data_IF_941799055076
#
_entry.id   IF_941799055076
#
_cell.length_a   1.000
_cell.length_b   1.000
_cell.length_c   1.000
_cell.angle_alpha   90.00
_cell.angle_beta   90.00
_cell.angle_gamma   90.00
#
_symmetry.space_group_name_H-M   'P 1'
#
loop_
_entity.id
_entity.type
_entity.pdbx_description
1 polymer ?
#
# COMPACT_ATOMS: atom_id res chain seq x y z
N UNK A 1 14.27 12.80 -1.79
CA UNK A 1 14.42 12.96 -0.13
C UNK A 1 13.69 11.85 0.14
N UNK A 2 14.25 10.91 1.15
CA UNK A 2 13.75 9.46 2.00
C UNK A 2 13.38 10.34 3.45
N UNK A 3 12.46 9.97 4.32
CA UNK A 3 12.52 10.12 5.44
C UNK A 3 12.61 8.93 6.67
N UNK A 4 13.85 9.35 6.85
CA UNK A 4 14.92 7.97 7.86
C UNK A 4 14.30 8.78 9.49
N UNK A 5 14.90 7.90 10.29
CA UNK A 5 14.73 8.05 12.01
C UNK A 5 14.94 9.60 12.46
N UNK A 6 16.43 9.64 11.54
CA UNK A 6 16.94 10.73 12.59
C UNK A 6 16.29 12.44 11.90
N UNK A 7 15.62 12.48 10.26
CA UNK A 7 14.97 13.23 10.21
C UNK A 7 13.42 13.37 10.56
N UNK A 8 13.01 11.98 10.56
CA UNK A 8 11.49 12.26 11.62
C UNK A 8 11.85 12.62 12.76
N UNK A 9 12.94 12.20 13.51
CA UNK A 9 12.71 12.92 15.28
C UNK A 9 12.98 14.70 15.06
N UNK A 10 13.13 15.29 13.56
CA UNK A 10 12.78 16.28 13.67
C UNK A 10 11.63 16.71 13.21
N UNK A 11 11.29 16.30 12.25
CA UNK A 11 9.34 16.19 12.03
C UNK A 11 8.75 16.19 13.43
N UNK A 12 8.71 15.01 14.49
CA UNK A 12 8.78 15.02 15.41
C UNK A 12 8.46 16.13 16.16
N UNK A 13 9.80 16.69 16.38
CA UNK A 13 9.72 18.11 17.61
C UNK A 13 8.78 19.20 16.73
N UNK A 14 8.93 19.74 15.61
CA UNK A 14 7.90 20.73 14.47
C UNK A 14 6.46 20.21 15.03
N UNK A 15 6.30 18.73 14.69
CA UNK A 15 4.87 18.61 15.25
C UNK A 15 4.46 18.76 16.24
N UNK A 16 5.36 18.50 17.58
CA UNK A 16 4.76 18.84 18.99
C UNK A 16 5.21 20.14 18.70
N UNK A 17 6.00 20.99 18.56
CA UNK A 17 5.80 22.92 19.04
C UNK A 17 3.96 23.24 18.33
N UNK A 18 3.86 22.58 17.12
CA UNK A 18 2.45 23.45 16.82
C UNK A 18 1.38 23.01 17.09
N UNK A 19 1.20 21.21 17.17
CA UNK A 19 -0.13 20.48 17.44
C UNK A 19 -0.41 20.40 18.78
N UNK A 20 0.36 20.22 19.66
CA UNK A 20 0.30 19.49 21.13
C UNK A 20 -1.02 20.33 21.86
N UNK A 21 -1.85 20.06 22.83
CA UNK A 21 -2.85 20.65 23.04
C UNK A 21 -3.92 20.83 21.93
N UNK A 22 -3.94 20.83 21.01
CA UNK A 22 -4.84 20.95 20.23
C UNK A 22 -6.08 19.99 20.02
N UNK A 23 -6.88 20.35 19.31
CA UNK A 23 -8.25 19.46 19.40
C UNK A 23 -8.34 18.89 17.65
N UNK A 24 -8.91 17.65 17.90
CA UNK A 24 -9.43 16.91 16.55
C UNK A 24 -10.67 17.70 16.11
N UNK A 25 -10.94 18.18 14.73
CA UNK A 25 -11.85 18.89 14.47
C UNK A 25 -12.80 18.50 13.58
N UNK A 26 -11.63 17.58 12.10
CA UNK A 26 -12.16 17.40 10.80
C UNK A 26 -11.06 15.91 10.95
N UNK A 27 -11.43 15.07 10.33
CA UNK A 27 -11.05 14.06 9.84
C UNK A 27 -11.39 13.93 8.32
N UNK A 28 -10.32 13.46 7.33
CA UNK A 28 -10.80 13.32 5.90
C UNK A 28 -9.67 12.45 5.10
N UNK A 29 -10.40 11.51 4.12
CA UNK A 29 -8.70 10.64 3.63
C UNK A 29 -9.41 10.64 1.96
N UNK A 30 -8.16 11.53 1.78
CA UNK A 30 -8.38 12.16 0.51
C UNK A 30 -7.90 11.00 -0.73
N UNK A 31 -7.13 10.37 -0.18
CA UNK A 31 -6.59 9.15 -0.41
C UNK A 31 -6.70 7.71 -0.29
N UNK A 32 -6.50 6.32 -0.72
CA UNK A 32 -6.68 5.61 0.16
C UNK A 32 -5.40 4.93 1.37
N UNK A 33 -4.25 5.77 1.11
CA UNK A 33 -3.16 5.52 1.94
C UNK A 33 -3.09 7.01 3.07
N UNK A 34 -3.85 7.70 2.27
CA UNK A 34 -3.62 9.43 3.45
C UNK A 34 -4.85 10.03 4.49
N UNK A 35 -4.35 10.07 5.08
CA UNK A 35 -5.63 10.52 5.96
C UNK A 35 -4.98 12.15 6.55
N UNK A 36 -6.12 13.06 6.53
CA UNK A 36 -5.84 14.55 6.90
C UNK A 36 -6.59 14.71 8.25
N UNK A 37 -6.01 14.63 9.33
CA UNK A 37 -6.49 15.43 10.77
C UNK A 37 -6.60 16.86 10.80
N UNK A 38 -7.38 17.97 10.65
CA UNK A 38 -7.71 18.60 10.96
C UNK A 38 -7.58 19.61 12.58
N UNK A 39 -6.56 19.57 13.12
CA UNK A 39 -6.35 20.02 14.21
C UNK A 39 -6.56 21.44 15.12
N UNK A 40 -7.65 21.74 15.77
CA UNK A 40 -7.74 22.91 16.14
C UNK A 40 -7.05 23.13 17.47
N UNK A 41 -5.83 24.85 17.25
CA UNK A 41 -4.93 24.69 18.59
C UNK A 41 -6.05 26.22 19.25
N UNK A 42 -7.07 25.93 20.35
CA UNK A 42 -7.71 26.39 20.74
C UNK A 42 -6.96 27.71 21.18
N UNK A 43 -5.61 27.74 21.83
CA UNK A 43 -4.88 28.69 22.45
C UNK A 43 -4.62 29.90 21.61
N UNK A 44 -3.90 29.62 20.58
CA UNK A 44 -3.47 30.25 19.22
C UNK A 44 -4.82 30.96 17.88
N UNK A 45 -5.87 29.89 18.32
CA UNK A 45 -7.32 30.01 17.34
C UNK A 45 -7.05 29.44 15.94
N UNK A 46 -5.79 29.09 15.25
CA UNK A 46 -4.77 28.38 14.62
C UNK A 46 -5.43 26.68 13.95
N UNK A 47 -6.25 26.49 13.22
CA UNK A 47 -6.35 24.96 12.61
C UNK A 47 -4.95 25.06 11.16
N UNK A 48 -4.24 23.53 12.03
CA UNK A 48 -3.04 23.13 11.26
C UNK A 48 -3.81 21.91 10.69
N UNK A 49 -3.68 21.26 9.78
CA UNK A 49 -4.00 19.88 9.00
C UNK A 49 -2.86 19.51 8.60
N UNK A 50 -2.98 17.99 10.09
CA UNK A 50 -1.91 17.08 9.81
C UNK A 50 -2.03 16.13 8.46
N UNK A 51 -1.16 15.95 7.77
CA UNK A 51 -1.07 14.61 6.99
C UNK A 51 -0.26 13.91 7.55
N UNK A 52 -1.00 12.38 7.21
CA UNK A 52 -0.49 10.88 7.99
C UNK A 52 -0.08 9.95 6.75
N UNK A 53 0.46 10.11 5.77
CA UNK A 53 0.93 8.95 4.78
C UNK A 53 1.46 8.00 5.00
N UNK A 54 0.92 7.22 4.34
CA UNK A 54 1.29 5.38 4.89
C UNK A 54 1.76 5.17 3.20
N UNK A 55 1.31 5.86 2.49
CA UNK A 55 2.18 5.71 0.99
C UNK A 55 3.51 4.67 0.73
N UNK A 56 3.55 3.69 0.01
CA UNK A 56 4.89 3.46 -0.49
C UNK A 56 6.02 3.87 -0.42
N UNK A 57 5.33 4.78 -1.40
CA UNK A 57 6.73 5.57 -1.95
C UNK A 57 6.99 7.21 -1.48
N UNK A 58 6.23 7.47 -0.75
CA UNK A 58 6.00 9.03 -0.12
C UNK A 58 5.12 8.98 0.97
N UNK A 59 5.38 8.10 2.45
CA UNK A 59 4.83 7.81 3.11
C UNK A 59 5.62 8.84 4.55
N UNK A 60 5.12 9.45 5.18
CA UNK A 60 5.12 10.60 6.08
C UNK A 60 4.42 11.27 6.91
N UNK A 61 4.90 12.06 7.98
CA UNK A 61 3.99 12.76 8.94
C UNK A 61 4.24 14.10 8.36
N UNK A 62 3.20 15.28 8.17
CA UNK A 62 3.67 16.68 7.86
C UNK A 62 2.30 17.60 8.20
N UNK A 63 2.70 18.84 8.91
CA UNK A 63 1.10 19.60 8.58
C UNK A 63 1.54 20.14 6.72
N UNK A 64 0.18 20.34 6.33
CA UNK A 64 0.15 20.54 4.99
C UNK A 64 -0.88 21.73 4.88
N UNK A 65 -0.34 22.94 3.47
CA UNK A 65 -1.38 23.85 3.11
C UNK A 65 -1.76 22.94 1.74
N UNK A 66 -1.67 22.55 1.36
CA UNK A 66 -1.58 21.90 -0.07
C UNK A 66 -3.48 21.20 0.45
N UNK A 67 -4.43 21.92 -0.77
CA UNK A 67 -5.65 21.75 -0.60
C UNK A 67 -5.70 20.36 -1.31
N UNK A 68 -6.55 19.70 -0.55
CA UNK A 68 -7.20 18.19 -0.84
C UNK A 68 -8.45 18.27 -1.38
N UNK A 69 -8.83 17.17 -2.28
CA UNK A 69 -10.07 17.10 -2.45
C UNK A 69 -10.78 15.74 -1.93
N UNK A 70 -12.02 15.55 -1.02
CA UNK A 70 -12.54 14.76 -0.48
C UNK A 70 -12.95 13.63 -1.12
N UNK A 71 -13.07 12.57 -0.93
CA UNK A 71 -13.81 11.63 -1.48
C UNK A 71 -15.53 11.72 -0.91
N UNK A 72 -16.49 12.17 -1.84
CA UNK A 72 -18.13 12.02 -2.02
C UNK A 72 -18.53 11.02 -0.45
N UNK A 73 -18.33 9.93 -0.80
CA UNK A 73 -18.38 9.03 0.79
C UNK A 73 -16.87 8.42 1.36
N UNK A 74 -17.28 8.81 2.71
CA UNK A 74 -16.07 8.23 3.61
C UNK A 74 -15.95 7.28 3.94
N UNK A 75 -14.25 6.87 3.76
CA UNK A 75 -14.06 5.69 3.85
C UNK A 75 -14.66 4.55 5.48
N UNK A 76 -14.04 3.27 5.08
CA UNK A 76 -14.74 2.47 6.61
C UNK A 76 -13.50 3.29 7.67
N UNK A 77 -12.33 2.86 7.11
CA UNK A 77 -11.50 3.36 8.10
C UNK A 77 -11.44 5.00 9.03
N UNK A 78 -11.54 5.91 7.82
CA UNK A 78 -12.29 7.35 7.90
C UNK A 78 -13.65 7.32 9.14
N UNK A 79 -14.56 6.60 9.18
CA UNK A 79 -15.56 6.71 10.23
C UNK A 79 -15.56 5.97 11.57
N UNK A 80 -13.91 5.03 11.28
CA UNK A 80 -13.80 5.03 12.66
C UNK A 80 -12.95 5.90 13.29
N UNK A 81 -11.95 6.52 12.94
CA UNK A 81 -11.49 7.57 13.32
C UNK A 81 -12.21 8.58 13.70
N UNK A 82 -13.36 9.10 13.18
CA UNK A 82 -14.29 9.68 13.62
C UNK A 82 -14.74 9.82 15.09
N UNK A 83 -15.70 8.29 15.21
CA UNK A 83 -15.89 7.45 16.13
C UNK A 83 -14.97 7.53 17.30
N UNK A 84 -13.66 7.98 17.23
CA UNK A 84 -12.91 7.35 18.47
C UNK A 84 -11.86 8.56 18.51
N UNK A 85 -12.28 9.47 17.76
CA UNK A 85 -11.16 10.46 17.32
C UNK A 85 -11.51 12.15 17.21
N UNK A 86 -12.88 12.26 16.97
CA UNK A 86 -13.44 13.43 16.94
C UNK A 86 -13.78 14.06 18.03
N UNK A 87 -13.35 15.20 18.25
CA UNK A 87 -13.35 15.88 19.46
C UNK A 87 -12.01 15.45 20.61
N UNK A 88 -11.33 14.45 20.33
CA UNK A 88 -10.49 14.05 21.26
C UNK A 88 -9.26 15.09 20.99
N UNK A 89 -8.31 15.17 22.39
CA UNK A 89 -7.26 15.95 22.52
C UNK A 89 -5.54 15.37 22.23
N UNK A 90 -4.70 16.18 21.20
CA UNK A 90 -3.44 15.58 21.13
C UNK A 90 -3.06 16.25 22.56
N UNK A 91 -2.07 15.09 23.46
CA UNK A 91 -1.55 15.19 24.40
C UNK A 91 -0.36 14.87 24.34
N UNK A 92 0.20 14.08 23.48
CA UNK A 92 1.56 14.03 23.36
C UNK A 92 1.74 13.29 21.73
N UNK A 93 2.94 13.50 21.58
CA UNK A 93 3.69 13.48 19.84
C UNK A 93 5.38 12.44 20.20
N UNK A 94 5.52 10.97 20.21
CA UNK A 94 6.21 10.33 20.29
C UNK A 94 6.95 10.03 19.00
N UNK A 95 8.30 9.31 19.16
CA UNK A 95 9.06 8.37 18.21
C UNK A 95 9.43 7.13 18.55
N UNK A 96 9.09 5.98 18.10
CA UNK A 96 9.27 4.99 19.09
C UNK A 96 11.26 4.70 18.48
N UNK A 97 12.04 4.91 19.93
CA UNK A 97 13.48 5.39 19.63
C UNK A 97 13.80 6.17 18.35
N UNK A 98 14.77 5.74 17.55
CA UNK A 98 14.78 6.38 16.25
C UNK A 98 15.01 5.28 15.12
N UNK A 99 13.35 4.89 15.09
CA UNK A 99 12.96 4.04 14.52
C UNK A 99 12.02 5.09 13.16
N UNK A 100 11.22 4.68 12.18
CA UNK A 100 10.53 5.31 11.48
C UNK A 100 9.15 4.97 12.09
N UNK A 101 9.16 5.01 13.39
CA UNK A 101 7.00 5.04 13.87
C UNK A 101 7.00 6.13 14.92
N UNK A 102 5.93 7.17 14.42
CA UNK A 102 5.49 8.06 15.21
C UNK A 102 4.54 7.60 15.84
N UNK A 103 4.07 8.28 16.88
CA UNK A 103 2.89 7.94 18.20
C UNK A 103 2.23 9.22 18.00
N UNK A 104 1.14 9.63 18.48
CA UNK A 104 -0.19 10.65 18.22
C UNK A 104 -0.84 9.98 19.45
N UNK A 105 -0.62 10.42 20.57
CA UNK A 105 -1.23 10.30 21.50
C UNK A 105 -2.57 11.19 21.96
N UNK A 106 -3.55 10.71 21.72
CA UNK A 106 -5.09 11.08 22.18
C UNK A 106 -6.01 10.89 23.40
N UNK A 107 -6.22 11.74 23.78
CA UNK A 107 -7.75 11.72 25.01
C UNK A 107 -8.78 11.99 24.70
N UNK A 108 -9.85 10.79 24.47
CA UNK A 108 -10.66 10.91 24.02
C UNK A 108 -12.08 10.97 25.57
N UNK A 109 -12.95 11.28 25.30
CA UNK A 109 -14.16 10.74 25.78
C UNK A 109 -15.62 9.72 25.21
N UNK A 110 -15.71 9.22 26.04
CA UNK A 110 -16.42 7.73 25.67
C UNK A 110 -17.79 8.43 25.89
N UNK A 111 -19.18 7.89 25.25
CA UNK A 111 -20.56 8.35 25.08
C UNK A 111 -21.41 8.62 26.45
N UNK A 112 -20.45 7.90 27.62
CA UNK A 112 -20.94 8.00 28.98
C UNK A 112 -19.74 9.23 29.67
N UNK A 113 -18.68 9.73 28.67
CA UNK A 113 -18.54 10.92 29.39
C UNK A 113 -17.00 10.63 30.16
N UNK A 114 -16.59 8.98 30.26
CA UNK A 114 -15.57 8.60 30.76
C UNK A 114 -14.40 8.86 29.45
N UNK A 115 -13.55 9.40 30.49
CA UNK A 115 -11.67 9.35 29.60
C UNK A 115 -10.71 8.15 29.42
N UNK A 116 -10.31 7.87 27.91
CA UNK A 116 -9.69 7.06 27.40
C UNK A 116 -8.59 7.63 26.70
N UNK A 117 -7.82 6.94 26.87
CA UNK A 117 -6.30 6.62 26.08
C UNK A 117 -6.07 6.45 24.69
N UNK A 118 -5.98 6.64 23.60
CA UNK A 118 -5.38 6.59 21.94
C UNK A 118 -4.27 6.34 21.26
N UNK A 119 -3.98 5.98 21.27
CA UNK A 119 -2.62 5.85 19.93
C UNK A 119 -3.12 5.63 18.74
N UNK A 120 -2.69 6.67 17.52
CA UNK A 120 -2.57 7.08 16.19
C UNK A 120 -1.40 6.58 16.34
N UNK A 121 -0.76 5.18 15.64
CA UNK A 121 0.27 4.96 15.30
C UNK A 121 0.93 4.86 13.52
N UNK A 122 1.69 6.12 13.21
CA UNK A 122 2.36 5.55 12.11
C UNK A 122 3.76 5.32 11.97
N UNK A 123 3.35 4.33 10.88
CA UNK A 123 4.63 3.31 10.55
C UNK A 123 5.20 3.77 8.78
N UNK A 124 6.46 4.20 8.78
CA UNK A 124 6.83 4.10 7.49
C UNK A 124 7.88 3.58 7.18
N UNK A 125 7.37 2.47 6.71
CA UNK A 125 8.28 1.34 6.25
C UNK A 125 7.96 0.84 4.67
N UNK A 126 7.94 2.12 3.85
CA UNK A 126 8.17 2.05 2.39
C UNK A 126 6.77 1.16 2.22
N UNK A 127 6.91 -0.20 1.12
CA UNK A 127 5.67 -1.12 1.19
C UNK A 127 4.90 -1.58 2.30
N UNK A 128 5.77 -1.60 3.16
CA UNK A 128 5.22 -1.76 4.89
C UNK A 128 4.24 -0.81 5.42
N UNK A 129 4.32 0.40 5.07
CA UNK A 129 3.79 1.85 5.61
C UNK A 129 2.54 1.40 6.16
N UNK A 130 2.08 2.04 6.91
CA UNK A 130 0.64 1.73 7.95
C UNK A 130 -0.01 2.55 9.06
N UNK A 131 -0.94 2.77 9.21
CA UNK A 131 -1.23 3.70 9.89
C UNK A 131 -2.75 3.17 10.96
N UNK A 132 -2.21 2.92 12.46
CA UNK A 132 -3.02 1.86 13.44
C UNK A 132 -3.99 3.19 14.58
N UNK A 133 -5.10 2.83 14.36
CA UNK A 133 -5.59 3.23 15.70
C UNK A 133 -5.68 2.04 17.13
N UNK A 134 -5.17 2.20 18.17
CA UNK A 134 -5.01 1.62 18.77
C UNK A 134 -5.34 2.15 20.59
N UNK A 135 -6.06 1.28 21.00
CA UNK A 135 -6.53 1.56 22.45
C UNK A 135 -4.83 1.35 23.59
N UNK A 136 -4.63 2.04 23.84
CA UNK A 136 -3.48 2.32 24.38
C UNK A 136 -3.86 1.24 26.17
N UNK A 137 -4.64 1.37 26.50
CA UNK A 137 -5.28 0.08 28.09
C UNK A 137 -4.76 -0.96 27.71
N UNK A 138 -5.06 -1.53 26.44
CA UNK A 138 -4.61 -3.23 26.48
C UNK A 138 -4.41 -3.10 24.79
N UNK A 139 -3.57 -2.46 24.22
CA UNK A 139 -2.80 -2.31 23.05
C UNK A 139 -3.45 -3.17 21.84
N UNK A 140 -4.94 -3.32 22.33
CA UNK A 140 -5.74 -3.80 20.93
C UNK A 140 -5.78 -2.48 19.65
N UNK A 141 -5.70 -3.19 18.64
CA UNK A 141 -6.01 -2.47 17.21
C UNK A 141 -7.51 -2.42 17.54
N UNK A 142 -7.85 -1.18 17.24
CA UNK A 142 -9.48 -0.62 16.88
C UNK A 142 -9.37 -0.77 15.02
N UNK A 143 -8.50 -0.27 14.80
CA UNK A 143 -8.58 -0.09 13.08
C UNK A 143 -7.71 0.41 12.80
N UNK A 144 -7.21 -0.51 11.24
CA UNK A 144 -6.11 0.29 10.66
C UNK A 144 -6.19 0.50 8.65
N UNK A 145 -5.20 1.61 8.44
CA UNK A 145 -5.63 1.76 6.88
C UNK A 145 -5.15 1.20 6.24
N UNK A 146 -4.58 -0.14 6.31
CA UNK A 146 -4.02 -1.53 5.66
C UNK A 146 -4.83 -2.77 6.46
N UNK A 147 -5.33 -3.48 6.36
CA UNK A 147 -5.79 -5.07 6.41
C UNK A 147 -4.63 -5.78 5.93
N UNK A 148 -3.96 -6.73 6.68
CA UNK A 148 -3.06 -7.83 6.24
C UNK A 148 -3.77 -9.29 6.39
N UNK A 149 -3.85 -9.65 5.35
CA UNK A 149 -4.26 -11.05 6.04
C UNK A 149 -2.87 -11.76 6.51
N UNK A 150 -3.57 -12.63 7.30
CA UNK A 150 -2.75 -13.68 8.54
C UNK A 150 -1.58 -14.54 7.19
N UNK A 151 -2.03 -15.41 6.57
CA UNK A 151 -0.94 -15.73 5.64
C UNK A 151 0.12 -14.92 5.16
N UNK A 152 -0.13 -13.32 4.84
CA UNK A 152 0.32 -12.38 4.44
C UNK A 152 1.88 -11.93 5.18
N UNK A 153 1.73 -12.13 6.44
CA UNK A 153 2.59 -11.62 7.84
C UNK A 153 2.36 -12.32 8.66
N UNK A 154 3.03 -13.73 8.68
CA UNK A 154 3.24 -14.36 10.06
C UNK A 154 3.75 -13.99 11.39
N UNK A 155 4.19 -12.52 11.02
CA UNK A 155 4.75 -11.91 12.78
C UNK A 155 3.90 -11.13 13.25
N UNK A 156 3.12 -10.72 13.12
CA UNK A 156 2.07 -10.32 13.56
C UNK A 156 0.85 -10.03 13.09
N UNK A 157 -0.60 -9.75 13.63
CA UNK A 157 -2.05 -9.75 13.26
C UNK A 157 -2.23 -8.16 12.71
N UNK A 158 -2.20 -7.76 11.49
CA UNK A 158 -2.90 -6.85 10.80
C UNK A 158 -4.31 -6.68 10.86
N UNK A 159 -4.92 -6.56 11.69
CA UNK A 159 -6.28 -6.65 11.68
C UNK A 159 -6.85 -5.98 12.99
N UNK A 160 -8.82 -5.29 12.86
CA UNK A 160 -9.32 -5.01 14.26
C UNK A 160 -9.26 -6.31 15.32
N UNK A 161 -9.52 -6.05 16.64
CA UNK A 161 -9.38 -6.70 17.16
C UNK A 161 -7.76 -7.82 17.87
N UNK A 162 -7.00 -7.14 17.01
CA UNK A 162 -5.58 -7.92 17.37
C UNK A 162 -5.01 -7.32 18.20
N UNK A 163 -3.67 -7.56 18.98
CA UNK A 163 -3.24 -7.04 19.79
C UNK A 163 -1.99 -6.19 18.66
N UNK A 164 -1.54 -5.11 18.98
CA UNK A 164 -0.52 -4.05 18.69
C UNK A 164 0.55 -4.62 18.87
N UNK A 165 1.72 -4.85 18.19
CA UNK A 165 2.94 -5.23 18.58
C UNK A 165 3.89 -4.38 17.58
N UNK A 166 4.57 -3.58 18.24
CA UNK A 166 5.89 -2.61 17.07
C UNK A 166 6.33 -3.50 16.04
N UNK A 167 6.69 -3.23 15.24
CA UNK A 167 7.56 -3.92 14.13
C UNK A 167 9.33 -4.50 14.73
N UNK A 168 9.46 -5.32 14.19
CA UNK A 168 10.64 -6.38 14.81
C UNK A 168 11.79 -5.69 14.84
N UNK A 169 12.10 -5.68 16.87
CA UNK A 169 12.81 -4.61 17.10
C UNK A 169 14.23 -5.43 16.34
N UNK A 170 15.53 -4.29 15.99
CA UNK A 170 16.70 -4.59 15.58
C UNK A 170 17.39 -5.02 16.40
N UNK A 171 17.78 -6.00 17.10
CA UNK A 171 18.60 -6.73 18.05
C UNK A 171 20.10 -5.72 18.51
N UNK A 172 20.60 -5.86 17.55
CA UNK A 172 22.25 -5.34 17.24
C UNK A 172 22.21 -3.90 17.30
N UNK A 173 21.00 -3.22 17.30
CA UNK A 173 21.31 -1.77 16.97
C UNK A 173 21.11 -0.68 17.85
N UNK A 174 21.76 0.16 18.52
CA UNK A 174 21.43 1.49 19.54
C UNK A 174 21.39 2.39 18.47
N UNK A 175 20.26 2.86 19.57
CA UNK A 175 19.53 4.60 19.46
C UNK A 175 20.43 5.84 19.30
N UNK A 176 20.74 6.05 18.18
CA UNK A 176 22.00 7.32 18.14
C UNK A 176 22.34 8.47 19.15
N UNK A 177 20.61 9.04 19.31
CA UNK A 177 20.42 10.16 20.31
C UNK A 177 20.85 9.52 21.47
N UNK A 178 20.89 8.41 22.20
CA UNK A 178 21.28 7.94 23.16
C UNK A 178 22.34 7.25 23.30
N UNK A 179 23.35 7.31 22.30
CA UNK A 179 24.57 6.74 22.29
C UNK A 179 25.75 7.09 23.29
N UNK A 180 26.39 5.87 24.29
CA UNK A 180 27.10 7.12 25.14
C UNK A 180 28.87 6.17 24.92
N UNK A 181 29.06 5.32 23.81
CA UNK A 181 30.70 4.54 24.27
C UNK A 181 31.47 5.14 22.98
N UNK A 182 32.28 6.11 23.57
CA UNK A 182 33.16 7.33 22.96
C UNK A 182 34.36 6.03 22.16
N UNK A 183 35.01 4.58 23.12
CA UNK A 183 35.94 3.72 22.55
C UNK A 183 35.30 3.40 21.21
N UNK A 184 33.93 2.77 21.32
CA UNK A 184 33.06 2.12 20.51
C UNK A 184 33.00 3.11 18.92
N UNK A 185 32.78 4.45 19.26
CA UNK A 185 32.92 4.92 18.00
C UNK A 185 34.10 5.55 17.28
N UNK A 186 35.61 5.22 18.16
CA UNK A 186 36.86 5.91 17.79
C UNK A 186 37.16 4.48 17.17
N UNK A 187 37.00 3.15 17.73
CA UNK A 187 37.39 1.85 17.06
C UNK A 187 36.45 1.44 15.39
N UNK A 188 35.16 2.32 15.17
CA UNK A 188 34.48 2.19 14.10
C UNK A 188 35.25 2.76 13.32
N UNK A 189 35.81 4.40 13.69
CA UNK A 189 36.49 5.19 12.70
C UNK A 189 37.57 4.52 12.00
N UNK A 190 38.16 4.05 13.25
CA UNK A 190 39.37 3.48 12.92
C UNK A 190 39.94 2.42 11.95
N UNK A 191 38.73 1.56 12.05
CA UNK A 191 38.63 -0.09 11.16
C UNK A 191 37.96 0.06 9.98
N UNK A 192 37.27 1.40 10.08
CA UNK A 192 37.06 1.98 8.35
C UNK A 192 37.45 3.45 8.14
N UNK A 193 38.65 3.57 7.39
CA UNK A 193 38.97 4.41 6.88
C UNK A 193 38.37 4.97 5.92
N UNK A 194 37.42 4.16 5.02
CA UNK A 194 36.97 4.57 3.95
C UNK A 194 35.55 5.13 4.04
N UNK A 195 35.30 6.32 3.68
CA UNK A 195 33.71 7.14 3.98
C UNK A 195 32.33 5.78 3.92
N UNK A 196 32.19 5.19 2.43
CA UNK A 196 31.25 4.58 2.21
C UNK A 196 31.38 3.60 3.14
N UNK A 197 32.20 2.94 3.13
CA UNK A 197 32.09 1.88 3.65
C UNK A 197 31.57 1.94 5.72
N UNK A 198 31.98 3.34 6.19
CA UNK A 198 32.23 3.24 7.24
C UNK A 198 30.72 3.98 7.22
N UNK A 199 30.12 4.66 6.44
CA UNK A 199 28.64 4.65 5.99
C UNK A 199 27.72 3.38 6.60
N UNK A 200 28.02 2.14 5.66
CA UNK A 200 27.11 1.39 5.75
C UNK A 200 27.10 0.10 7.02
N UNK A 201 28.46 0.05 7.78
CA UNK A 201 28.66 0.14 9.30
C UNK A 201 27.71 0.75 9.70
N UNK A 202 27.84 2.10 9.85
CA UNK A 202 27.17 3.30 10.81
C UNK A 202 25.69 2.34 10.34
N UNK A 203 24.85 2.05 9.37
CA UNK A 203 23.59 1.93 9.17
C UNK A 203 23.72 0.61 9.90
N UNK A 204 24.36 -0.44 10.35
CA UNK A 204 24.21 -1.65 10.49
C UNK A 204 24.09 -1.49 12.22
N UNK A 205 25.27 -0.51 12.76
CA UNK A 205 24.84 -0.65 14.68
C UNK A 205 23.93 0.56 14.64
N UNK A 206 23.39 1.36 14.14
CA UNK A 206 22.70 1.90 14.40
C UNK A 206 21.26 2.12 13.67
N UNK A 207 19.89 2.60 14.54
CA UNK A 207 18.89 2.84 14.32
C UNK A 207 18.66 4.06 13.33
N UNK A 208 17.92 4.07 12.20
CA UNK A 208 16.88 4.74 11.80
C UNK A 208 18.29 5.41 10.85
N UNK A 209 19.06 5.25 10.44
CA UNK A 209 20.16 5.93 9.95
C UNK A 209 20.01 5.51 8.05
N UNK A 210 19.37 6.32 7.25
CA UNK A 210 19.42 6.21 5.94
C UNK A 210 21.04 6.02 5.11
N UNK A 211 21.39 5.71 4.09
CA UNK A 211 22.50 5.69 3.81
C UNK A 211 23.14 7.20 3.32
N UNK A 212 22.08 7.90 3.16
CA UNK A 212 22.45 9.67 3.18
C UNK A 212 22.79 10.04 4.06
N UNK A 213 21.80 9.62 5.51
CA UNK A 213 22.53 10.04 6.73
C UNK A 213 24.10 9.58 7.83
N UNK A 214 23.77 8.47 6.95
CA UNK A 214 25.15 7.50 7.52
C UNK A 214 26.76 8.16 6.49
N UNK A 215 26.53 8.61 5.57
CA UNK A 215 27.46 9.36 4.72
C UNK A 215 27.77 10.60 5.00
N UNK A 216 26.99 11.79 5.46
CA UNK A 216 27.33 12.66 6.30
C UNK A 216 28.17 12.52 7.08
N UNK A 217 27.38 11.31 8.69
CA UNK A 217 28.07 11.13 9.50
C UNK A 217 29.17 10.32 9.27
N UNK A 218 29.69 9.59 8.74
CA UNK A 218 30.68 9.25 8.00
C UNK A 218 32.09 10.22 7.82
N UNK A 219 31.33 11.28 6.86
CA UNK A 219 32.07 12.43 6.50
C UNK A 219 32.82 12.87 7.69
N UNK A 220 31.78 13.31 8.85
CA UNK A 220 31.83 14.32 9.67
C UNK A 220 32.93 14.07 10.66
N UNK A 221 32.71 12.46 10.72
CA UNK A 221 33.51 11.32 11.42
C UNK A 221 35.30 11.39 11.27
N UNK A 222 35.18 11.13 9.74
CA UNK A 222 36.87 11.41 9.07
C UNK A 222 37.29 12.91 8.88
N UNK A 223 36.69 13.94 8.58
CA UNK A 223 37.04 15.65 9.17
C UNK A 223 37.68 16.08 10.65
N UNK A 224 37.64 14.75 11.51
CA UNK A 224 37.85 15.14 12.78
C UNK A 224 39.02 14.63 12.98
N UNK A 225 40.39 15.13 13.58
CA UNK A 225 41.35 14.84 14.38
C UNK A 225 40.99 13.38 15.27
N UNK A 226 41.35 12.20 14.95
CA UNK A 226 40.82 10.80 16.26
C UNK A 226 40.76 11.70 17.29
N UNK A 227 41.19 12.26 18.27
CA UNK A 227 40.84 12.52 19.83
C UNK A 227 39.42 13.14 19.79
N UNK A 228 38.74 13.16 18.83
CA UNK A 228 37.43 13.69 18.92
C UNK A 228 36.21 13.48 18.41
N UNK A 229 36.29 12.14 17.86
CA UNK A 229 35.39 11.84 17.12
C UNK A 229 33.81 11.63 17.80
N UNK A 230 34.14 11.18 19.04
CA UNK A 230 32.46 10.66 20.13
C UNK A 230 31.89 12.53 20.11
N UNK A 231 32.80 13.48 20.28
CA UNK A 231 32.38 14.87 20.49
C UNK A 231 31.60 15.21 18.90
N UNK A 232 32.22 14.99 17.45
CA UNK A 232 31.62 15.25 16.50
C UNK A 232 29.93 14.08 16.46
N UNK A 233 30.06 13.24 17.13
CA UNK A 233 29.02 12.19 16.76
C UNK A 233 28.25 12.81 17.75
N UNK A 234 28.10 13.30 18.24
CA UNK A 234 27.62 13.59 19.54
C UNK A 234 26.53 14.97 19.04
N UNK A 235 27.73 15.76 18.82
CA UNK A 235 27.09 17.38 17.71
C UNK A 235 26.62 16.87 16.61
N UNK A 236 26.64 15.56 15.70
CA UNK A 236 26.39 15.75 14.34
C UNK A 236 24.53 15.06 14.94
N UNK A 237 24.18 14.47 15.93
CA UNK A 237 22.96 14.47 16.47
C UNK A 237 22.27 15.38 16.73
N UNK A 238 22.81 16.54 17.38
CA UNK A 238 22.20 17.30 18.36
C UNK A 238 21.89 18.58 17.18
N UNK A 239 22.36 18.46 15.96
CA UNK A 239 22.02 19.19 15.20
C UNK A 239 20.70 19.19 14.54
N UNK A 240 20.01 17.54 14.81
CA UNK A 240 18.53 16.98 14.64
C UNK A 240 17.41 17.70 15.31
N UNK A 241 17.97 18.28 16.38
CA UNK A 241 17.21 19.33 17.77
C UNK A 241 16.40 20.70 16.79
N UNK A 242 17.96 20.93 15.83
CA UNK A 242 17.69 22.31 15.42
C UNK A 242 16.74 22.60 14.07
N UNK A 243 15.82 22.93 13.92
CA UNK A 243 14.90 22.79 12.87
C UNK A 243 15.24 23.40 11.61
N UNK A 244 15.96 24.52 12.29
CA UNK A 244 16.19 25.16 11.09
C UNK A 244 17.68 25.10 10.21
N UNK A 245 18.60 25.02 10.96
CA UNK A 245 19.46 23.92 10.87
C UNK A 245 19.39 22.75 9.55
N UNK A 246 18.45 22.31 10.11
CA UNK A 246 18.13 20.67 9.30
C UNK A 246 17.54 21.13 8.09
N UNK A 247 16.56 22.33 8.27
CA UNK A 247 15.81 22.81 6.62
C UNK A 247 17.01 23.60 5.63
N UNK A 248 17.86 23.76 6.13
CA UNK A 248 18.92 24.40 5.74
C UNK A 248 19.90 23.61 4.62
N UNK A 249 20.31 22.41 5.80
CA UNK A 249 20.96 21.05 5.45
C UNK A 249 20.16 19.88 4.07
N UNK A 250 18.95 20.44 4.10
CA UNK A 250 17.92 19.86 3.35
C UNK A 250 18.22 20.16 2.06
N UNK A 251 18.00 21.78 2.30
CA UNK A 251 17.77 22.65 1.21
C UNK A 251 19.00 22.04 -0.22
N UNK A 252 20.12 22.28 0.71
CA UNK A 252 21.34 22.45 -0.35
C UNK A 252 21.54 20.90 -0.53
N UNK A 253 21.46 20.01 0.18
CA UNK A 253 21.14 18.75 -0.78
C UNK A 253 20.09 17.88 -1.44
N UNK A 254 19.18 19.11 -1.82
CA UNK A 254 17.96 18.93 -3.42
C UNK A 254 17.96 19.81 -3.84
N UNK A 255 19.38 21.09 -4.18
CA UNK A 255 19.50 22.19 -4.53
C UNK A 255 18.49 23.28 -4.17
N UNK A 256 17.81 23.51 -3.00
CA UNK A 256 16.69 23.90 -3.19
C UNK A 256 16.81 25.32 -3.24
N UNK A 257 16.54 26.22 -3.97
CA UNK A 257 16.65 27.91 -4.31
C UNK A 257 15.80 28.42 -3.43
N UNK A 258 14.77 27.97 -2.69
CA UNK A 258 14.03 28.65 -1.98
C UNK A 258 13.85 29.04 -0.42
N UNK A 259 13.62 29.77 0.09
CA UNK A 259 13.30 29.67 2.08
C UNK A 259 12.03 28.86 2.30
N UNK A 260 12.45 28.66 2.92
CA UNK A 260 10.93 27.69 3.80
C UNK A 260 10.86 28.08 5.57
N UNK A 261 9.60 28.01 6.19
CA UNK A 261 9.52 28.53 7.16
C UNK A 261 9.54 27.48 8.19
N UNK A 262 8.95 26.25 8.12
CA UNK A 262 9.24 24.75 8.46
C UNK A 262 9.38 23.77 7.77
N UNK A 263 9.94 22.62 8.06
CA UNK A 263 10.29 21.50 7.28
C UNK A 263 9.15 20.58 6.65
N UNK A 264 7.79 21.01 7.34
CA UNK A 264 6.20 21.45 6.73
C UNK A 264 5.81 21.87 5.32
N UNK A 265 6.82 22.92 5.46
CA UNK A 265 6.42 23.58 4.28
C UNK A 265 7.73 23.34 3.03
N UNK A 266 8.59 22.60 3.10
CA UNK A 266 9.49 22.16 2.72
C UNK A 266 9.29 20.61 2.56
N UNK A 267 8.49 20.05 2.83
CA UNK A 267 7.93 18.44 2.61
C UNK A 267 6.49 18.85 1.25
N UNK A 268 6.13 19.39 1.49
CA UNK A 268 4.80 20.43 0.70
C UNK A 268 5.41 20.74 -0.62
N UNK A 269 6.45 21.12 -0.84
CA UNK A 269 7.41 21.76 -1.84
C UNK A 269 8.13 20.56 -2.17
N UNK A 270 8.34 19.56 -1.81
CA UNK A 270 9.38 18.24 -2.40
C UNK A 270 8.41 17.49 -3.47
N UNK A 271 7.50 17.38 -1.93
CA UNK A 271 6.29 15.85 -2.43
C UNK A 271 5.31 16.38 -3.15
N UNK A 272 4.78 17.96 -3.86
CA UNK A 272 3.40 18.51 -4.46
C UNK A 272 3.74 17.67 -5.86
N UNK A 273 4.53 18.09 -6.67
CA UNK A 273 4.85 17.63 -7.46
C UNK A 273 4.72 15.88 -7.77
N UNK A 274 5.92 15.10 -6.78
CA UNK A 274 5.93 14.02 -6.88
C UNK A 274 5.09 12.96 -6.68
N UNK A 275 4.38 13.41 -5.38
CA UNK A 275 2.98 13.18 -4.67
C UNK A 275 1.78 12.96 -6.30
N UNK A 276 1.77 14.26 -6.79
CA UNK A 276 0.96 14.61 -7.84
C UNK A 276 1.05 13.22 -8.88
N UNK A 277 2.07 13.27 -9.45
CA UNK A 277 2.79 12.01 -10.76
C UNK A 277 2.34 10.60 -10.38
N UNK A 278 2.71 10.56 -8.85
CA UNK A 278 2.65 8.96 -8.32
C UNK A 278 1.40 8.67 -8.56
N UNK A 279 0.34 9.87 -8.28
CA UNK A 279 -0.51 9.49 -7.86
C UNK A 279 -1.94 9.48 -8.90
N UNK A 280 -1.31 10.23 -9.76
CA UNK A 280 -1.72 9.55 -11.51
C UNK A 280 -0.99 8.53 -12.15
N UNK A 281 0.12 7.97 -11.91
CA UNK A 281 0.30 6.94 -12.65
C UNK A 281 -0.28 5.95 -11.75
N UNK A 282 -0.63 5.58 -10.76
CA UNK A 282 -0.96 4.56 -9.73
C UNK A 282 -2.91 4.53 -10.51
N UNK A 283 -3.08 5.64 -10.47
CA UNK A 283 -4.93 5.47 -10.90
C UNK A 283 -4.55 5.39 -12.98
N UNK A 284 -3.69 5.39 -13.47
CA UNK A 284 -3.45 4.82 -14.76
C UNK A 284 -3.52 3.32 -14.85
N UNK A 285 -2.43 2.43 -13.75
CA UNK A 285 -2.15 1.50 -14.01
C UNK A 285 -3.18 0.90 -13.31
N UNK A 286 -4.50 1.43 -12.62
CA UNK A 286 -5.26 0.46 -12.47
C UNK A 286 -6.20 0.72 -13.52
N UNK A 287 -6.66 1.16 -13.57
CA UNK A 287 -7.92 1.66 -15.04
C UNK A 287 -7.30 0.85 -16.31
N UNK A 288 -5.99 0.52 -16.57
CA UNK A 288 -5.60 0.09 -17.94
C UNK A 288 -6.03 -1.34 -17.44
N UNK A 289 -5.47 -1.82 -16.19
CA UNK A 289 -5.14 -3.68 -16.11
C UNK A 289 -7.07 -3.88 -15.65
N UNK A 290 -7.88 -2.76 -15.27
CA UNK A 290 -9.51 -3.31 -15.29
C UNK A 290 -9.68 -3.16 -16.93
N UNK A 291 -9.56 -2.49 -18.12
CA UNK A 291 -9.81 -1.99 -18.99
C UNK A 291 -9.07 -3.77 -19.92
N UNK A 292 -7.43 -3.72 -19.75
CA UNK A 292 -6.96 -5.21 -20.18
C UNK A 292 -7.92 -6.29 -19.76
N UNK A 293 -8.27 -6.50 -18.64
CA UNK A 293 -8.93 -7.48 -17.92
C UNK A 293 -10.56 -7.77 -18.65
N UNK A 294 -11.05 -6.46 -18.58
CA UNK A 294 -12.13 -6.71 -19.44
C UNK A 294 -11.86 -7.22 -21.20
N UNK A 295 -11.25 -6.38 -21.48
CA UNK A 295 -10.94 -6.84 -23.17
C UNK A 295 -10.27 -8.04 -23.69
N UNK A 296 -9.66 -9.13 -22.40
CA UNK A 296 -9.55 -10.35 -22.05
C UNK A 296 -10.83 -11.11 -22.36
N UNK A 297 -11.67 -10.60 -20.95
CA UNK A 297 -13.03 -11.74 -21.27
C UNK A 297 -13.59 -11.33 -22.73
N UNK A 298 -13.81 -9.93 -22.88
CA UNK A 298 -14.69 -9.85 -24.42
C UNK A 298 -13.79 -10.54 -25.50
N UNK A 299 -12.65 -10.87 -25.70
CA UNK A 299 -11.85 -11.09 -26.13
C UNK A 299 -12.18 -13.21 -26.81
N UNK A 300 -12.17 -13.65 -25.31
CA UNK A 300 -12.71 -14.36 -24.86
C UNK A 300 -14.02 -15.28 -25.06
N UNK A 301 -14.96 -14.28 -24.82
CA UNK A 301 -16.81 -14.58 -25.02
C UNK A 301 -16.64 -14.55 -26.76
N UNK A 302 -16.21 -13.66 -27.78
CA UNK A 302 -16.02 -13.60 -29.37
C UNK A 302 -15.68 -14.89 -29.56
N UNK A 303 -14.48 -15.98 -29.03
CA UNK A 303 -14.49 -16.83 -29.85
C UNK A 303 -15.27 -17.76 -29.07
N UNK A 304 -16.28 -17.45 -28.13
CA UNK A 304 -16.99 -18.81 -27.70
C UNK A 304 -18.21 -18.76 -28.79
N UNK A 305 -19.01 -17.30 -28.92
CA UNK A 305 -19.92 -16.93 -29.29
C UNK A 305 -19.23 -17.73 -31.42
N UNK A 306 -18.24 -17.24 -31.81
CA UNK A 306 -17.57 -17.92 -33.00
C UNK A 306 -17.81 -19.14 -33.26
N UNK A 307 -17.66 -20.10 -32.14
CA UNK A 307 -17.90 -21.80 -31.97
C UNK A 307 -18.84 -21.81 -31.93
N UNK A 308 -19.39 -21.29 -31.30
CA UNK A 308 -21.31 -21.85 -31.32
C UNK A 308 -21.86 -21.20 -32.24
N UNK A 309 -21.40 -20.34 -33.25
CA UNK A 309 -22.18 -19.43 -34.55
C UNK A 309 -21.63 -20.92 -35.61
N UNK A 310 -20.07 -21.28 -35.16
CA UNK A 310 -20.12 -22.50 -36.68
C UNK A 310 -20.92 -23.58 -36.36
N UNK A 311 -20.66 -23.55 -34.93
CA UNK A 311 -21.90 -24.80 -34.36
C UNK A 311 -23.26 -24.75 -35.17
N UNK A 312 -23.70 -23.82 -34.80
CA UNK A 312 -25.58 -23.57 -34.94
C UNK A 312 -25.47 -23.75 -37.16
N UNK A 313 -24.49 -23.36 -37.77
CA UNK A 313 -24.56 -23.06 -39.03
C UNK A 313 -24.45 -24.67 -39.90
N UNK A 314 -23.85 -25.91 -38.98
CA UNK A 314 -24.01 -27.16 -38.97
C UNK A 314 -25.01 -27.65 -38.17
N UNK A 315 -25.89 -26.99 -37.62
CA UNK A 315 -26.99 -27.91 -36.82
C UNK A 315 -28.40 -28.18 -37.81
N UNK A 316 -28.82 -27.39 -39.05
CA UNK A 316 -29.34 -27.80 -39.95
C UNK A 316 -28.93 -28.94 -40.66
N UNK A 317 -27.89 -29.63 -41.19
CA UNK A 317 -27.17 -30.89 -41.32
C UNK A 317 -27.57 -31.66 -40.45
N UNK A 318 -27.40 -31.21 -39.03
CA UNK A 318 -27.57 -32.42 -38.48
C UNK A 318 -29.18 -32.21 -38.00
N UNK A 319 -30.11 -31.54 -38.72
CA UNK A 319 -31.19 -32.06 -38.57
C UNK A 319 -31.81 -32.88 -39.63
N UNK A 320 -31.05 -32.73 -41.10
CA UNK A 320 -31.58 -33.58 -42.07
C UNK A 320 -30.91 -34.46 -41.58
N UNK A 321 -29.59 -34.99 -41.23
CA UNK A 321 -29.10 -36.41 -41.08
C UNK A 321 -30.17 -36.97 -40.40
N UNK A 322 -30.56 -36.42 -39.32
CA UNK A 322 -31.68 -37.30 -38.20
C UNK A 322 -32.54 -37.75 -38.72
N UNK A 323 -33.26 -36.66 -39.56
CA UNK A 323 -34.36 -37.27 -39.92
C UNK A 323 -34.41 -37.99 -40.94
N UNK A 324 -33.17 -37.83 -42.45
CA UNK A 324 -32.94 -39.03 -42.76
C UNK A 324 -32.91 -40.46 -42.34
N UNK A 325 -31.99 -40.22 -41.24
CA UNK A 325 -31.84 -41.86 -40.19
C UNK A 325 -33.22 -42.02 -39.95
N UNK A 326 -34.26 -41.34 -39.48
CA UNK A 326 -35.36 -41.72 -39.40
C UNK A 326 -36.23 -42.51 -40.31
N UNK A 327 -36.13 -41.99 -41.19
CA UNK A 327 -37.23 -42.07 -42.44
C UNK A 327 -36.38 -43.45 -43.27
N UNK A 328 -35.08 -44.00 -43.23
CA UNK A 328 -34.24 -44.98 -43.15
C UNK A 328 -34.05 -45.81 -42.27
N UNK A 329 -34.74 -46.06 -40.96
CA UNK A 329 -34.21 -46.78 -39.81
C UNK A 329 -34.57 -48.39 -40.30
N UNK A 330 -35.23 -48.56 -41.53
CA UNK A 330 -35.04 -50.15 -41.66
C UNK A 330 -34.10 -50.26 -42.16
N UNK A 331 -33.37 -50.24 -43.34
CA UNK A 331 -31.90 -49.95 -43.94
C UNK A 331 -30.81 -49.99 -43.29
N UNK A 332 -30.66 -49.43 -41.96
CA UNK A 332 -29.46 -49.50 -41.07
C UNK A 332 -29.19 -51.16 -40.31
N UNK A 333 -28.12 -51.47 -40.68
CA UNK A 333 -27.84 -52.57 -40.07
C UNK A 333 -27.02 -52.26 -38.93
N UNK A 334 -27.21 -52.89 -37.75
CA UNK A 334 -26.45 -53.19 -36.13
C UNK A 334 -24.76 -52.71 -36.64
N UNK A 335 -24.25 -52.08 -35.73
CA UNK A 335 -22.70 -51.92 -35.83
C UNK A 335 -22.22 -51.66 -37.32
N UNK A 336 -22.79 -50.96 -38.05
CA UNK A 336 -22.17 -50.36 -39.16
C UNK A 336 -21.78 -49.04 -38.66
N UNK A 337 -20.33 -48.38 -39.20
CA UNK A 337 -19.77 -47.20 -38.94
C UNK A 337 -20.19 -45.94 -39.72
N UNK A 338 -20.61 -46.39 -41.28
CA UNK A 338 -21.21 -45.40 -42.17
C UNK A 338 -22.37 -46.04 -43.34
N UNK A 339 -23.53 -44.90 -43.24
CA UNK A 339 -24.55 -45.25 -44.91
C UNK A 339 -24.60 -44.48 -45.35
N UNK A 340 -24.80 -44.83 -46.92
CA UNK A 340 -25.06 -43.42 -47.51
C UNK A 340 -26.68 -43.29 -47.57
N UNK A 341 -27.24 -42.47 -47.68
CA UNK A 341 -28.95 -42.69 -47.82
C UNK A 341 -28.83 -41.28 -48.96
N UNK A 342 -30.52 -41.93 -49.94
CA UNK A 342 -30.55 -40.60 -50.86
C UNK A 342 -31.35 -39.35 -49.71
N UNK A 343 -31.15 -38.10 -50.02
CA UNK A 343 -31.02 -37.00 -49.19
C UNK A 343 -32.54 -36.04 -50.58
N UNK A 344 -33.72 -36.89 -49.81
CA UNK A 344 -35.26 -36.12 -50.36
C UNK A 344 -34.64 -34.64 -50.23
N UNK A 345 -34.08 -34.12 -49.49
CA UNK A 345 -34.18 -32.17 -49.25
C UNK A 345 -33.04 -31.52 -50.54
N UNK A 346 -32.28 -32.58 -51.23
CA UNK A 346 -31.36 -32.42 -52.11
C UNK A 346 -31.55 -33.25 -53.24
N UNK A 347 -32.98 -33.17 -54.18
CA UNK A 347 -32.94 -33.51 -55.70
C UNK A 347 -32.37 -35.36 -55.14
N UNK A 348 -32.77 -35.54 -54.52
CA UNK A 348 -32.39 -37.06 -53.89
C UNK A 348 -30.70 -37.42 -54.07
N UNK A 349 -29.80 -36.41 -54.09
CA UNK A 349 -28.55 -37.26 -53.83
C UNK A 349 -27.61 -37.31 -52.58
N UNK A 350 -27.23 -38.77 -52.97
CA UNK A 350 -26.42 -39.34 -51.89
C UNK A 350 -25.67 -38.66 -50.80
N UNK A 351 -26.00 -38.54 -49.60
CA UNK A 351 -25.50 -38.48 -48.47
C UNK A 351 -24.61 -39.39 -47.82
N UNK A 352 -23.54 -39.37 -47.27
CA UNK A 352 -23.14 -39.83 -46.59
C UNK A 352 -23.11 -39.71 -45.17
N UNK A 353 -23.69 -40.45 -44.02
CA UNK A 353 -23.83 -40.21 -42.58
C UNK A 353 -22.74 -41.18 -41.60
N UNK A 354 -22.33 -40.87 -40.88
CA UNK A 354 -21.15 -41.63 -40.01
C UNK A 354 -22.31 -42.41 -39.09
N UNK A 355 -22.22 -42.95 -38.14
CA UNK A 355 -22.90 -43.81 -37.66
C UNK A 355 -22.12 -44.55 -36.10
N UNK A 356 -22.31 -44.15 -34.76
CA UNK A 356 -22.00 -44.82 -33.98
C UNK A 356 -22.04 -46.69 -33.91
N UNK A 357 -21.26 -47.58 -34.10
CA UNK A 357 -21.40 -48.90 -34.17
C UNK A 357 -22.28 -49.41 -32.65
N UNK A 358 -21.79 -48.59 -31.65
CA UNK A 358 -22.26 -48.89 -30.10
C UNK A 358 -23.77 -48.57 -29.55
N UNK A 359 -24.03 -47.47 -30.47
CA UNK A 359 -25.38 -46.96 -30.94
C UNK A 359 -26.76 -48.00 -31.57
N UNK A 360 -27.70 -48.25 -30.54
CA UNK A 360 -28.86 -48.36 -32.16
C UNK A 360 -29.31 -47.63 -33.31
N UNK A 361 -29.58 -48.25 -34.47
CA UNK A 361 -30.28 -47.27 -35.21
C UNK A 361 -31.42 -46.28 -34.95
N UNK A 362 -32.07 -46.14 -34.12
CA UNK A 362 -33.24 -45.24 -33.85
C UNK A 362 -32.36 -44.27 -32.58
N UNK A 363 -31.28 -44.61 -32.17
CA UNK A 363 -30.17 -44.03 -30.91
C UNK A 363 -29.20 -42.98 -31.73
N UNK A 364 -28.74 -43.60 -32.69
CA UNK A 364 -27.95 -42.92 -33.28
C UNK A 364 -29.06 -41.44 -34.40
N UNK A 365 -30.22 -42.19 -34.97
CA UNK A 365 -31.13 -40.66 -34.97
C UNK A 365 -31.34 -40.00 -34.62
N UNK A 366 -31.75 -40.50 -32.83
CA UNK A 366 -32.09 -39.08 -32.01
C UNK A 366 -30.54 -38.39 -31.50
N UNK A 367 -29.77 -39.00 -31.94
CA UNK A 367 -27.89 -38.16 -31.40
C UNK A 367 -27.75 -37.25 -32.51
N UNK A 368 -28.42 -37.43 -33.29
CA UNK A 368 -28.45 -36.23 -34.38
C UNK A 368 -29.54 -35.30 -34.31
N UNK A 369 -30.76 -35.55 -33.85
CA UNK A 369 -31.68 -34.50 -33.48
C UNK A 369 -31.12 -34.19 -32.02
N UNK A 370 -30.85 -34.58 -30.94
CA UNK A 370 -30.30 -34.07 -29.93
C UNK A 370 -28.97 -33.11 -30.06
N UNK A 371 -28.42 -33.26 -31.38
CA UNK A 371 -27.14 -31.84 -31.62
C UNK A 371 -27.96 -30.86 -32.62
N UNK A 372 -28.81 -31.04 -33.02
CA UNK A 372 -29.78 -29.49 -34.15
C UNK A 372 -30.41 -29.29 -32.77
N UNK A 373 -31.51 -29.36 -31.78
CA UNK A 373 -31.47 -28.91 -30.38
C UNK A 373 -30.80 -28.53 -29.64
#
# INVERSE_FOLDING_TARGET
MLIDGTLLHTIKAELKIKLIDSRVSKISQPYPREIIITLRNQKQHVNYNLLLSANPNFARAQITNIPFTNPNTPNKFTMTLRKYLDGSHLTDIQQLDNDRVIIFKFSSRNELGDLYDLNLTLEIMNRHSNLFLVNQKDQKIIDLIQHINPDQNQFRTLLPGGTYINPPKQLNKHNPFNFNDSKFINQLVNDYPNEDVLAKQLQQYFQGLSFSTALLLAKALHQSNNANNFIHFKNFFAQFDDIEKIIQLLKEQNDLKQTFSSISDLLDYVYKEKAERDRVNSIGKQLIHIIKQNLNKNRKKIKKLKLEFNQAQQAEQFKIKGELLTTYLNLIKPKTEEITLNNYYDNNQPIKINLSPQLSPSQNAQKYSKKYH
#
